data_IF_611673020223
#
_entry.id   IF_611673020223
#
_cell.length_a   1.000
_cell.length_b   1.000
_cell.length_c   1.000
_cell.angle_alpha   90.00
_cell.angle_beta   90.00
_cell.angle_gamma   90.00
#
_symmetry.space_group_name_H-M   'P 1'
#
loop_
_entity.id
_entity.type
_entity.pdbx_description
1 polymer ?
#
# COMPACT_ATOMS: atom_id res chain seq x y z
N UNK A 1 22.30 11.75 14.09
CA UNK A 1 21.36 12.10 13.21
C UNK A 1 22.20 12.24 11.61
N UNK A 2 20.88 12.16 10.76
CA UNK A 2 21.85 11.80 9.66
C UNK A 2 21.04 12.63 8.41
N UNK A 3 22.51 13.40 7.48
CA UNK A 3 21.85 14.30 6.05
C UNK A 3 21.29 14.07 4.76
N UNK A 4 20.81 12.59 5.24
CA UNK A 4 20.54 11.57 3.75
C UNK A 4 19.55 12.01 3.40
N UNK A 5 19.08 12.14 2.20
CA UNK A 5 17.67 12.70 1.76
C UNK A 5 16.22 11.57 2.12
N UNK A 6 15.15 12.26 1.80
CA UNK A 6 13.82 10.87 1.90
C UNK A 6 14.15 10.56 0.18
N UNK A 7 13.50 8.88 0.07
CA UNK A 7 12.99 8.27 -1.03
C UNK A 7 11.81 8.92 -1.51
N UNK A 8 11.63 9.19 -2.63
CA UNK A 8 10.47 9.86 -2.99
C UNK A 8 9.79 8.36 -3.53
N UNK A 9 8.44 7.54 -2.94
CA UNK A 9 7.83 7.32 -3.57
C UNK A 9 6.17 7.42 -3.46
N UNK A 10 5.87 6.07 -4.05
CA UNK A 10 4.34 5.81 -4.52
C UNK A 10 4.17 4.86 -3.27
N UNK A 11 2.45 4.90 -2.90
CA UNK A 11 1.88 4.03 -2.33
C UNK A 11 0.31 3.54 -2.93
N UNK A 12 0.05 2.50 -2.77
CA UNK A 12 -1.61 1.66 -3.26
C UNK A 12 -1.99 1.86 -2.42
N UNK A 13 -3.43 2.30 -1.50
CA UNK A 13 -4.57 1.27 -1.09
C UNK A 13 -5.49 0.71 -2.26
N UNK A 14 -5.09 -0.89 -2.50
CA UNK A 14 -6.12 -1.31 -3.17
C UNK A 14 -7.25 -1.88 -2.67
N UNK A 15 -8.32 -1.34 -2.92
CA UNK A 15 -9.76 -2.00 -1.51
C UNK A 15 -10.56 -3.09 -2.80
N UNK A 16 -11.10 -4.15 -2.63
CA UNK A 16 -12.09 -4.59 -3.32
C UNK A 16 -13.43 -4.42 -2.97
N UNK A 17 -14.46 -4.79 -3.59
CA UNK A 17 -15.86 -4.21 -3.58
C UNK A 17 -16.37 -4.44 -2.16
N UNK A 18 -15.66 -5.56 -1.52
CA UNK A 18 -16.16 -5.41 0.23
C UNK A 18 -15.52 -4.14 1.10
N UNK A 19 -14.29 -3.53 0.62
CA UNK A 19 -13.60 -2.77 1.41
C UNK A 19 -12.26 -3.10 2.14
N UNK A 20 -12.38 -4.68 1.19
CA UNK A 20 -10.95 -4.95 2.02
C UNK A 20 -9.77 -4.31 1.75
N UNK A 21 -8.81 -4.61 2.13
CA UNK A 21 -7.30 -3.83 1.56
C UNK A 21 -6.70 -5.25 0.88
N UNK A 22 -5.65 -4.49 -0.55
CA UNK A 22 -5.07 -5.95 -0.15
C UNK A 22 -3.31 -5.53 -0.02
N UNK A 23 -2.96 -6.87 0.99
CA UNK A 23 -1.71 -6.89 1.17
C UNK A 23 -0.89 -7.95 0.73
N UNK A 24 0.46 -8.12 0.59
CA UNK A 24 1.51 -9.20 0.21
C UNK A 24 2.83 -9.34 1.39
N UNK A 25 2.94 -10.36 1.28
CA UNK A 25 4.28 -10.50 2.05
C UNK A 25 5.24 -10.60 1.28
N UNK A 26 6.22 -10.05 2.18
CA UNK A 26 8.13 -9.43 1.04
C UNK A 26 8.47 -10.54 0.66
N UNK A 27 8.85 -11.02 -0.72
CA UNK A 27 9.73 -12.43 -0.97
C UNK A 27 10.90 -12.19 0.07
N UNK A 28 11.63 -10.88 0.20
CA UNK A 28 12.99 -10.89 1.21
C UNK A 28 12.85 -10.84 2.30
N UNK A 29 12.17 -11.25 2.89
CA UNK A 29 11.64 -11.03 4.57
C UNK A 29 10.95 -12.55 4.54
N UNK A 30 11.91 -12.49 6.56
CA UNK A 30 11.17 -14.13 7.41
C UNK A 30 10.27 -13.38 7.66
N UNK A 31 10.11 -12.17 8.18
CA UNK A 31 8.80 -11.42 8.88
C UNK A 31 7.78 -11.62 8.20
N UNK A 32 6.54 -12.08 9.76
CA UNK A 32 5.36 -12.27 9.25
C UNK A 32 4.12 -10.89 9.34
N UNK A 33 5.07 -10.22 8.41
CA UNK A 33 4.57 -8.66 8.10
C UNK A 33 4.21 -8.65 6.70
N UNK A 34 2.84 -7.71 6.77
CA UNK A 34 1.95 -7.22 5.34
C UNK A 34 1.97 -5.92 5.62
N UNK A 35 1.97 -6.02 3.71
CA UNK A 35 2.16 -4.39 3.39
C UNK A 35 1.75 -4.21 2.25
N UNK A 36 1.25 -3.01 2.10
CA UNK A 36 0.20 -2.62 0.96
C UNK A 36 1.45 -1.93 -0.28
N UNK A 37 1.04 -2.39 -1.67
CA UNK A 37 2.17 -1.88 -2.43
C UNK A 37 2.64 -0.88 -2.28
N UNK A 38 3.71 -0.84 -2.93
CA UNK A 38 4.63 0.40 -3.45
C UNK A 38 6.29 0.45 -3.73
N UNK A 39 6.66 1.55 -4.10
CA UNK A 39 7.65 1.50 -4.78
C UNK A 39 8.33 2.55 -5.24
N UNK A 40 9.75 3.10 -5.98
CA UNK A 40 10.04 4.65 -6.45
C UNK A 40 9.10 5.18 -6.88
N UNK A 41 9.36 6.88 -6.91
CA UNK A 41 8.77 7.70 -7.73
C UNK A 41 10.12 8.16 -8.75
N UNK A 42 10.56 7.95 -10.42
CA UNK A 42 11.81 7.84 -11.12
C UNK A 42 12.16 9.63 -11.26
N UNK A 43 12.92 9.77 -11.52
CA UNK A 43 13.28 11.28 -11.75
C UNK A 43 12.23 12.00 -12.98
N UNK A 44 11.36 12.74 -12.66
CA UNK A 44 10.69 12.99 -13.65
C UNK A 44 9.22 12.34 -13.71
N UNK A 45 9.12 11.52 -13.10
CA UNK A 45 7.62 10.79 -13.49
C UNK A 45 7.07 11.58 -12.48
N UNK A 46 5.08 11.35 -12.65
CA UNK A 46 4.32 12.04 -11.84
C UNK A 46 3.95 10.91 -11.05
N UNK A 47 3.68 11.30 -9.94
CA UNK A 47 2.89 10.01 -8.36
C UNK A 47 2.46 9.31 -9.05
N UNK A 48 1.27 9.25 -9.50
CA UNK A 48 0.07 9.15 -10.01
C UNK A 48 0.20 8.00 -11.03
N UNK A 49 1.15 8.16 -11.99
CA UNK A 49 1.80 7.25 -13.09
C UNK A 49 2.80 6.30 -12.39
N UNK A 50 3.74 6.62 -11.16
CA UNK A 50 4.85 5.88 -10.40
C UNK A 50 3.55 4.88 -9.65
N UNK A 51 2.73 5.30 -9.49
CA UNK A 51 1.66 4.20 -8.35
C UNK A 51 0.89 3.22 -9.23
N UNK A 52 0.86 3.43 -10.28
CA UNK A 52 0.14 2.39 -11.34
C UNK A 52 0.78 2.02 -12.23
N UNK A 53 1.94 2.20 -12.01
CA UNK A 53 3.07 1.30 -12.80
C UNK A 53 3.73 0.35 -11.45
N UNK A 54 3.66 0.89 -10.13
CA UNK A 54 4.31 0.11 -9.32
C UNK A 54 3.29 -1.39 -8.78
N UNK A 55 2.08 -0.36 -9.05
CA UNK A 55 0.33 -1.40 -8.67
C UNK A 55 0.43 -2.73 -9.67
N UNK A 56 0.79 -2.45 -11.46
CA UNK A 56 0.88 -3.44 -12.37
C UNK A 56 2.13 -4.36 -11.69
N UNK A 57 3.72 -3.90 -11.39
CA UNK A 57 4.59 -4.56 -11.11
C UNK A 57 4.52 -5.48 -10.09
N UNK A 58 4.07 -5.14 -9.29
CA UNK A 58 3.60 -6.22 -7.64
C UNK A 58 2.76 -6.94 -7.76
N UNK A 59 1.44 -6.85 -8.98
CA UNK A 59 0.16 -7.33 -8.27
C UNK A 59 -0.34 -7.99 -9.85
N UNK A 60 0.28 -7.28 -10.99
CA UNK A 60 -0.49 -7.69 -12.00
C UNK A 60 -1.44 -6.86 -12.42
N UNK A 61 -1.61 -6.16 -11.47
CA UNK A 61 -3.03 -5.13 -11.90
C UNK A 61 -2.86 -4.00 -12.40
N UNK A 62 -3.69 -4.17 -13.82
CA UNK A 62 -3.71 -3.38 -14.94
C UNK A 62 -4.49 -2.23 -14.86
N UNK A 63 -4.08 -0.88 -15.30
CA UNK A 63 -4.72 0.45 -14.67
C UNK A 63 -6.23 0.62 -15.03
N UNK A 64 -6.57 -0.54 -16.09
CA UNK A 64 -7.77 -0.46 -16.38
C UNK A 64 -8.66 -1.11 -15.47
N UNK A 65 -8.08 -1.99 -14.82
CA UNK A 65 -9.23 -2.80 -13.45
C UNK A 65 -9.06 -1.94 -12.04
N UNK A 66 -9.01 -0.97 -12.31
CA UNK A 66 -8.69 -0.05 -10.91
C UNK A 66 -10.06 1.46 -11.29
N UNK A 67 -9.78 2.15 -9.84
CA UNK A 67 -10.82 3.40 -10.58
C UNK A 67 -10.24 4.06 -9.18
N UNK A 68 -9.34 5.16 -9.15
CA UNK A 68 -9.05 6.15 -8.41
C UNK A 68 -10.31 6.54 -7.28
N UNK A 69 -10.09 6.56 -6.41
CA UNK A 69 -11.13 7.25 -5.12
C UNK A 69 -10.57 8.62 -4.25
N UNK A 70 -9.19 8.24 -4.10
CA UNK A 70 -8.58 9.64 -3.65
C UNK A 70 -7.38 9.71 -3.44
N UNK A 71 -6.34 10.91 -3.79
CA UNK A 71 -5.45 11.12 -3.67
C UNK A 71 -4.80 12.00 -2.95
N UNK A 72 -4.48 12.17 -1.49
CA UNK A 72 -4.40 13.16 -0.88
C UNK A 72 -3.14 14.08 -1.13
N UNK A 73 -3.24 15.36 -1.05
CA UNK A 73 -2.76 16.37 -1.63
C UNK A 73 -1.13 16.34 -0.41
N UNK A 74 -0.60 15.27 -0.45
CA UNK A 74 0.38 15.53 1.23
C UNK A 74 1.05 14.50 0.98
N UNK A 75 2.69 14.24 1.74
CA UNK A 75 3.38 13.27 1.89
C UNK A 75 3.37 12.58 3.03
N UNK A 76 3.30 11.66 2.99
CA UNK A 76 3.67 10.74 4.40
C UNK A 76 4.87 10.32 4.32
N UNK A 77 5.52 10.33 5.62
CA UNK A 77 7.42 10.14 5.73
C UNK A 77 7.15 9.26 7.02
N UNK A 78 8.25 8.26 6.34
CA UNK A 78 9.02 7.66 7.53
C UNK A 78 10.40 7.52 7.71
N UNK A 79 10.81 7.58 8.95
CA UNK A 79 12.55 7.26 9.23
C UNK A 79 13.01 5.66 9.25
N UNK A 80 13.36 5.50 8.48
CA UNK A 80 14.34 4.31 8.86
C UNK A 80 15.03 3.97 10.51
N UNK A 81 15.06 3.12 11.25
CA UNK A 81 15.31 3.03 12.42
C UNK A 81 17.21 3.24 12.14
N UNK A 82 17.63 3.85 13.11
CA UNK A 82 18.96 3.70 12.91
C UNK A 82 19.89 2.44 12.59
N UNK A 83 19.93 1.50 13.30
CA UNK A 83 20.27 0.18 12.98
C UNK A 83 20.11 -0.36 11.19
N UNK A 84 19.06 0.64 10.93
CA UNK A 84 19.00 0.48 9.09
C UNK A 84 19.75 1.49 7.82
N UNK A 85 19.36 2.54 8.49
CA UNK A 85 20.39 3.57 7.99
C UNK A 85 21.72 3.12 7.69
N UNK A 86 22.13 3.79 5.95
CA UNK A 86 23.30 3.25 5.67
C UNK A 86 23.28 1.64 5.07
N UNK A 87 22.40 0.97 5.65
CA UNK A 87 22.37 -0.66 5.53
C UNK A 87 21.00 -1.03 4.26
N UNK A 88 19.97 -0.47 4.26
CA UNK A 88 19.47 -0.74 2.57
C UNK A 88 19.51 0.36 1.95
N UNK A 89 19.17 0.29 0.87
CA UNK A 89 18.63 0.95 -0.12
C UNK A 89 20.03 1.59 -0.67
N UNK A 90 21.16 0.51 -0.75
CA UNK A 90 22.66 1.10 -0.98
C UNK A 90 23.56 2.57 -0.01
N UNK A 91 22.59 2.42 0.71
CA UNK A 91 22.32 3.70 1.95
C UNK A 91 22.58 5.07 1.79
N UNK A 92 21.95 4.87 0.74
CA UNK A 92 21.49 6.19 0.06
C UNK A 92 20.28 7.10 0.89
N UNK A 93 19.61 6.51 1.53
CA UNK A 93 18.38 6.87 1.80
C UNK A 93 18.23 7.12 3.65
N UNK A 94 17.45 8.12 4.38
CA UNK A 94 17.03 8.21 5.84
C UNK A 94 15.59 7.83 5.93
N UNK A 95 14.90 7.41 4.68
CA UNK A 95 13.78 6.95 5.17
C UNK A 95 12.90 7.00 3.67
N UNK A 96 11.34 7.62 3.53
CA UNK A 96 10.75 7.51 2.48
C UNK A 96 9.48 8.57 2.60
N UNK A 97 9.63 9.45 1.69
CA UNK A 97 8.70 10.28 1.60
C UNK A 97 7.67 9.85 0.61
N UNK A 98 6.33 9.75 1.16
CA UNK A 98 5.15 8.54 0.19
C UNK A 98 4.13 9.67 -0.33
N UNK A 99 3.60 9.48 -1.48
CA UNK A 99 2.47 9.98 -2.23
C UNK A 99 1.54 8.53 -2.23
N UNK A 100 -0.19 8.77 -1.77
CA UNK A 100 -0.59 7.58 -1.61
C UNK A 100 -1.85 7.52 -2.36
N UNK A 101 -2.11 6.63 -3.07
CA UNK A 101 -3.28 6.11 -3.78
C UNK A 101 -4.20 5.57 -3.56
N UNK A 102 -5.77 5.52 -3.12
CA UNK A 102 -7.05 4.71 -3.16
C UNK A 102 -7.43 4.81 -4.38
N UNK A 103 -6.91 3.39 -4.21
CA UNK A 103 -7.76 2.39 -6.11
C UNK A 103 -8.91 1.50 -5.33
N UNK A 104 -10.11 1.82 -6.12
CA UNK A 104 -11.05 0.66 -5.81
C UNK A 104 -10.55 -0.45 -7.20
N UNK A 105 -10.94 -1.73 -6.76
CA UNK A 105 -10.31 -2.56 -7.53
C UNK A 105 -11.73 -3.51 -8.38
N UNK A 106 -11.67 -3.75 -9.81
CA UNK A 106 -12.90 -3.32 -10.78
C UNK A 106 -12.48 -4.85 -10.90
N UNK A 107 -11.73 -5.70 -11.03
CA UNK A 107 -11.67 -6.97 -11.81
C UNK A 107 -12.18 -8.11 -10.63
N UNK A 108 -11.62 -9.41 -10.37
CA UNK A 108 -11.56 -10.92 -9.67
C UNK A 108 -10.46 -11.19 -9.25
N UNK A 109 -10.56 -12.20 -7.92
CA UNK A 109 -9.13 -12.14 -7.18
C UNK A 109 -8.31 -13.12 -8.37
N UNK A 110 -8.76 -13.14 -9.52
CA UNK A 110 -7.85 -14.07 -10.75
C UNK A 110 -6.90 -13.48 -11.82
N UNK A 111 -7.33 -11.64 -11.50
CA UNK A 111 -6.86 -10.88 -12.08
C UNK A 111 -5.90 -10.47 -11.23
N UNK A 112 -5.40 -11.22 -10.42
CA UNK A 112 -4.24 -10.86 -9.44
C UNK A 112 -3.28 -11.79 -9.21
N UNK A 113 -1.86 -11.43 -9.92
CA UNK A 113 -0.85 -12.46 -10.39
C UNK A 113 0.78 -11.32 -9.76
N UNK A 114 1.00 -12.22 -8.37
CA UNK A 114 1.93 -11.35 -7.82
C UNK A 114 3.53 -12.44 -8.33
N UNK A 115 3.34 -13.31 -8.99
CA UNK A 115 4.07 -13.64 -9.65
C UNK A 115 4.77 -12.82 -11.24
N UNK A 116 4.79 -11.62 -10.91
CA UNK A 116 5.67 -10.91 -11.86
C UNK A 116 7.01 -10.83 -12.44
N UNK A 117 7.43 -10.28 -13.53
CA UNK A 117 8.97 -10.46 -13.85
C UNK A 117 9.83 -9.84 -12.54
N UNK A 118 9.82 -8.89 -11.72
CA UNK A 118 10.43 -8.90 -10.68
C UNK A 118 9.25 -8.62 -9.36
N UNK A 119 9.59 -10.26 -9.18
CA UNK A 119 8.17 -10.50 -8.00
C UNK A 119 8.82 -9.74 -6.63
N UNK A 120 7.70 -8.69 -6.02
CA UNK A 120 8.04 -8.50 -4.94
C UNK A 120 7.40 -9.18 -3.41
N UNK A 121 6.31 -9.99 -3.78
CA UNK A 121 5.61 -10.82 -2.79
C UNK A 121 5.26 -12.17 -2.82
N UNK A 122 5.45 -12.88 -2.42
CA UNK A 122 5.32 -14.28 -1.85
C UNK A 122 4.15 -14.80 -1.82
N UNK A 123 3.08 -14.29 -1.29
CA UNK A 123 1.56 -13.95 -0.53
C UNK A 123 0.59 -13.28 -0.81
N UNK A 124 -0.32 -13.24 -0.73
CA UNK A 124 -1.07 -11.75 -0.77
C UNK A 124 -2.70 -12.46 0.06
N UNK A 125 -3.09 -11.29 -0.03
CA UNK A 125 -4.86 -11.93 1.05
C UNK A 125 -5.32 -10.01 1.31
N UNK A 126 -6.78 -10.58 0.87
CA UNK A 126 -7.56 -9.19 1.64
C UNK A 126 -7.70 -9.54 3.24
N UNK A 127 -7.57 -7.96 3.72
CA UNK A 127 -7.84 -7.68 4.91
C UNK A 127 -8.69 -6.37 5.41
N UNK A 128 -9.39 -6.79 6.28
CA UNK A 128 -10.14 -5.28 6.94
C UNK A 128 -8.94 -4.18 7.14
N UNK A 129 -9.30 -3.36 6.59
CA UNK A 129 -7.84 -1.72 6.46
C UNK A 129 -7.77 -1.59 8.12
N UNK A 130 -8.79 -1.86 8.90
CA UNK A 130 -8.73 -1.56 10.18
C UNK A 130 -7.25 -2.23 11.14
N UNK A 131 -6.38 -3.39 10.28
CA UNK A 131 -5.85 -4.33 10.78
C UNK A 131 -5.05 -4.10 10.04
N UNK A 132 -4.33 -2.68 9.00
CA UNK A 132 -3.63 -2.39 8.45
C UNK A 132 -1.80 -2.20 9.25
N UNK A 133 -1.92 -1.16 10.18
CA UNK A 133 -1.13 -0.69 11.24
C UNK A 133 -0.35 -2.25 12.17
N UNK A 134 -1.70 -3.24 12.66
CA UNK A 134 -1.19 -4.35 13.77
C UNK A 134 -0.10 -4.97 12.50
N UNK A 135 -0.58 -5.48 11.31
CA UNK A 135 0.36 -6.53 10.68
C UNK A 135 1.11 -5.84 9.89
N UNK A 136 1.67 -4.57 9.21
CA UNK A 136 3.03 -4.38 8.98
C UNK A 136 3.93 -4.34 9.70
N UNK A 137 5.06 -4.20 9.11
CA UNK A 137 6.76 -4.15 9.81
C UNK A 137 6.58 -3.21 11.07
N UNK A 138 6.83 -3.14 12.34
CA UNK A 138 6.82 -2.17 13.69
C UNK A 138 7.24 -0.84 13.00
N UNK A 139 8.29 -0.59 12.40
CA UNK A 139 8.71 0.84 12.10
C UNK A 139 7.52 1.46 11.10
N UNK A 140 7.21 0.85 10.68
CA UNK A 140 5.92 1.91 9.10
C UNK A 140 4.76 1.48 10.31
N UNK A 141 4.46 1.52 11.60
CA UNK A 141 2.97 1.40 12.07
C UNK A 141 2.40 2.63 11.93
N UNK A 142 3.33 3.75 12.81
CA UNK A 142 2.74 4.73 12.27
C UNK A 142 2.39 6.00 10.96
N UNK A 143 2.88 5.17 9.84
CA UNK A 143 2.98 5.86 8.92
C UNK A 143 1.27 5.15 8.53
N UNK A 144 1.09 4.10 8.87
CA UNK A 144 -0.22 3.04 7.87
C UNK A 144 -1.00 3.44 8.94
N UNK A 145 -0.89 4.22 9.83
CA UNK A 145 -2.20 4.84 10.69
C UNK A 145 -2.47 5.94 9.96
N UNK A 146 -1.52 6.86 9.68
CA UNK A 146 -1.68 8.34 9.16
C UNK A 146 -2.48 7.82 8.06
N UNK A 147 -2.01 6.71 6.96
CA UNK A 147 -2.60 6.90 5.68
C UNK A 147 -4.73 5.69 5.79
N UNK A 148 -4.46 5.02 6.91
CA UNK A 148 -5.55 4.92 7.02
C UNK A 148 -6.40 5.74 7.35
N UNK A 149 -5.80 6.89 8.44
CA UNK A 149 -6.83 8.11 8.71
C UNK A 149 -7.09 8.83 7.74
N UNK A 150 -5.88 9.33 7.04
CA UNK A 150 -6.19 10.10 5.53
C UNK A 150 -7.75 9.14 4.63
N UNK A 151 -8.04 8.15 4.09
CA UNK A 151 -8.38 7.39 3.30
C UNK A 151 -9.69 6.74 4.76
N UNK A 152 -10.17 6.83 5.34
CA UNK A 152 -11.23 6.28 5.99
C UNK A 152 -12.73 6.98 5.43
N UNK A 153 -12.47 8.21 5.61
CA UNK A 153 -13.69 8.71 4.79
C UNK A 153 -14.41 8.81 3.23
N UNK A 154 -13.71 7.63 2.63
CA UNK A 154 -13.89 6.83 1.20
C UNK A 154 -14.07 5.84 2.04
N UNK A 155 -13.79 5.01 2.58
CA UNK A 155 -14.03 3.26 2.59
C UNK A 155 -15.40 3.15 3.06
N UNK A 156 -16.67 3.86 3.85
CA UNK A 156 -17.85 3.79 3.83
C UNK A 156 -17.92 3.28 5.53
N UNK A 157 -18.92 2.20 5.44
CA UNK A 157 -19.03 1.09 6.74
C UNK A 157 -18.14 0.33 6.70
N UNK A 158 -17.30 0.42 7.72
CA UNK A 158 -16.00 -0.78 8.17
C UNK A 158 -16.66 -2.48 8.06
N UNK A 159 -15.90 -3.19 7.31
CA UNK A 159 -16.12 -4.41 7.34
C UNK A 159 -16.43 -5.73 8.74
N UNK A 160 -17.65 -5.70 8.90
CA UNK A 160 -18.20 -6.23 10.52
C UNK A 160 -19.14 -5.06 11.21
N UNK A 161 -18.95 -4.00 10.37
CA UNK A 161 -19.72 -3.27 11.40
C UNK A 161 -21.46 -3.64 10.80
N UNK A 162 -21.98 -3.50 10.40
CA UNK A 162 -22.88 -3.84 10.11
C UNK A 162 -23.47 -3.49 9.39
N UNK A 163 -24.06 -3.66 9.61
CA UNK A 163 -24.69 -3.20 8.71
C UNK A 163 -25.32 -3.41 7.97
N UNK A 164 -24.72 -3.67 7.69
CA UNK A 164 -25.25 -4.47 6.74
C UNK A 164 -25.36 -4.20 6.69
N UNK A 165 -26.14 -4.67 6.74
CA UNK A 165 -25.99 -4.96 6.10
C UNK A 165 -26.80 -5.16 5.10
N UNK A 166 -26.61 -5.61 5.11
CA UNK A 166 -26.49 -5.80 5.01
C UNK A 166 -26.93 -6.42 4.22
N UNK A 167 -27.35 -6.79 4.52
CA UNK A 167 -27.44 -7.26 4.62
C UNK A 167 -27.90 -7.42 3.98
N UNK A 168 -28.08 -7.22 4.46
CA UNK A 168 -28.25 -7.13 4.24
C UNK A 168 -27.87 -7.12 3.30
N UNK A 169 -27.85 -7.16 2.92
CA UNK A 169 -27.89 -6.90 2.27
C UNK A 169 -27.33 -7.05 1.99
N UNK A 170 -27.86 -7.25 1.82
CA UNK A 170 -28.13 -7.74 1.02
C UNK A 170 -27.74 -8.05 0.36
N UNK A 171 -28.36 -8.23 0.19
CA UNK A 171 -28.30 -8.55 0.36
C UNK A 171 -27.88 -8.43 -0.57
#
# INVERSE_FOLDING_TARGET
MTDLPYRPCAGIMLIDRQGRAFVGQRMDSTLEAWQMPQGGIDPGEDPLTAATRELWEETGVASDKVELIAAPDREFVYDLPDELIGKVWKGKWRGQRQRWFLFRFLGEDGDIDIATPHPEFRSWRWIDPADLPRLVVPFKRDLYEEVLAAFRPHLGPQIGMEAVPQADRPR
#
